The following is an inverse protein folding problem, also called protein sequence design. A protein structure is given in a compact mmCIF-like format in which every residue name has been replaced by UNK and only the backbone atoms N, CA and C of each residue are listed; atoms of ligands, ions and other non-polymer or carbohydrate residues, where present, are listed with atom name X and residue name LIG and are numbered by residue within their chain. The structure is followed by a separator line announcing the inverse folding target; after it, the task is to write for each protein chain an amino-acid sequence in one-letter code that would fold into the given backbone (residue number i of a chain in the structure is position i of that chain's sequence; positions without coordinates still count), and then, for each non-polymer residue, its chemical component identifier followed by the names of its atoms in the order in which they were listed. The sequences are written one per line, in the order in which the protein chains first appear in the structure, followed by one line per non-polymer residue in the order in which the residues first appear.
data_IF_996542826631
#
_entry.id   IF_996542826631
#
_cell.length_a   1.000
_cell.length_b   1.000
_cell.length_c   1.000
_cell.angle_alpha   90.00
_cell.angle_beta   90.00
_cell.angle_gamma   90.00
#
_symmetry.space_group_name_H-M   'P 1'
#
loop_
_entity.id
_entity.type
_entity.pdbx_description
1 polymer ?
#
# COMPACT_ATOMS: atom_id res chain seq x y z
N UNK A 1 -59.17 15.13 16.61
CA UNK A 1 -58.39 14.90 14.60
C UNK A 1 -57.15 14.78 15.35
N UNK A 2 -56.86 13.70 14.50
CA UNK A 2 -55.38 13.03 15.16
C UNK A 2 -54.84 12.36 13.99
N UNK A 3 -54.02 12.75 13.61
CA UNK A 3 -52.99 12.44 12.07
C UNK A 3 -51.93 10.63 13.05
N UNK A 4 -52.43 9.92 12.01
CA UNK A 4 -51.69 8.59 11.87
C UNK A 4 -51.00 8.61 10.46
N UNK A 5 -49.36 8.21 10.99
CA UNK A 5 -48.75 7.92 9.82
C UNK A 5 -48.98 6.79 8.37
N UNK A 6 -48.70 6.45 7.57
CA UNK A 6 -48.62 5.31 7.32
C UNK A 6 -47.69 5.25 5.71
N UNK A 7 -47.19 3.64 5.26
CA UNK A 7 -46.47 3.90 4.00
C UNK A 7 -46.06 3.71 3.15
N UNK A 8 -45.67 3.79 1.99
CA UNK A 8 -45.19 3.45 0.25
C UNK A 8 -44.68 2.19 0.19
N UNK A 9 -45.08 1.60 -0.95
CA UNK A 9 -43.93 0.33 -0.91
C UNK A 9 -43.69 0.14 -2.07
N UNK A 10 -42.39 -0.19 -2.51
CA UNK A 10 -41.36 -0.93 -3.56
C UNK A 10 -42.36 -1.15 -5.20
N UNK A 11 -41.76 -1.47 -6.39
CA UNK A 11 -41.82 -2.06 -7.23
C UNK A 11 -40.71 -2.34 -8.58
N UNK A 12 -40.37 -2.90 -8.21
CA UNK A 12 -39.30 -3.84 -9.43
C UNK A 12 -40.17 -4.37 -10.93
N UNK A 13 -39.41 -3.85 -11.94
CA UNK A 13 -39.63 -4.19 -13.52
C UNK A 13 -39.00 -4.31 -14.28
N UNK A 14 -38.89 -6.10 -14.82
CA UNK A 14 -37.33 -6.05 -15.79
C UNK A 14 -38.17 -5.44 -17.33
N UNK A 15 -37.16 -5.46 -18.11
CA UNK A 15 -37.46 -6.55 -19.79
C UNK A 15 -36.51 -5.63 -20.63
N UNK A 16 -35.68 -6.94 -21.24
CA UNK A 16 -34.97 -7.00 -22.76
C UNK A 16 -35.15 -5.84 -23.65
N UNK A 17 -33.77 -5.56 -24.28
CA UNK A 17 -33.60 -6.09 -25.79
C UNK A 17 -31.99 -5.88 -26.81
N UNK A 18 -31.11 -6.21 -27.11
CA UNK A 18 -30.46 -6.08 -27.54
C UNK A 18 -30.42 -5.61 -29.68
N UNK A 19 -29.97 -5.02 -30.23
CA UNK A 19 -29.48 -5.18 -31.80
C UNK A 19 -28.68 -4.82 -31.70
N UNK A 20 -27.67 -5.80 -32.74
CA UNK A 20 -26.63 -5.46 -33.85
C UNK A 20 -26.71 -4.22 -34.67
N UNK A 21 -25.32 -3.95 -34.98
CA UNK A 21 -24.68 -4.10 -36.71
C UNK A 21 -23.83 -4.70 -36.97
N UNK A 22 -23.71 -5.33 -37.99
CA UNK A 22 -22.29 -5.22 -38.65
C UNK A 22 -22.73 -4.44 -39.96
N UNK A 23 -21.53 -3.54 -40.23
CA UNK A 23 -21.47 -4.00 -41.91
C UNK A 23 -19.51 -2.62 -41.93
N UNK A 24 -19.30 -3.14 -42.66
CA UNK A 24 -17.70 -2.51 -43.27
C UNK A 24 -17.74 -1.00 -43.41
N UNK A 25 -16.70 -0.49 -43.68
CA UNK A 25 -16.54 0.55 -44.46
C UNK A 25 -15.93 0.32 -45.46
N UNK A 26 -16.19 0.48 -46.71
CA UNK A 26 -16.25 0.57 -47.97
C UNK A 26 -15.30 1.40 -48.13
N UNK A 27 -13.83 0.77 -49.27
CA UNK A 27 -12.97 2.21 -50.03
C UNK A 27 -13.59 2.77 -50.78
N UNK A 28 -13.62 4.29 -50.96
CA UNK A 28 -13.36 5.49 -52.45
C UNK A 28 -13.20 6.28 -52.05
N UNK A 29 -12.05 6.57 -52.93
CA UNK A 29 -11.75 7.85 -53.93
C UNK A 29 -11.17 9.43 -53.12
N UNK A 30 -10.22 9.74 -53.77
CA UNK A 30 -9.23 11.09 -53.80
C UNK A 30 -10.37 12.26 -53.86
N UNK A 31 -9.71 12.99 -53.29
CA UNK A 31 -10.16 14.37 -53.55
C UNK A 31 -9.52 15.88 -52.98
N UNK A 32 -8.74 16.54 -54.16
CA UNK A 32 -7.47 17.47 -54.19
C UNK A 32 -8.27 18.65 -54.12
N UNK A 33 -8.41 19.80 -53.02
CA UNK A 33 -8.12 21.79 -53.34
C UNK A 33 -8.52 21.87 -51.95
N UNK A 34 -7.89 22.58 -51.36
CA UNK A 34 -7.37 24.42 -51.34
C UNK A 34 -8.27 25.10 -50.17
N UNK A 35 -7.72 24.92 -48.84
CA UNK A 35 -7.93 26.47 -48.13
C UNK A 35 -9.56 26.91 -47.71
N UNK A 36 -9.35 27.78 -46.56
CA UNK A 36 -8.40 28.11 -45.30
C UNK A 36 -9.21 28.06 -44.51
N UNK A 37 -8.71 28.45 -42.98
CA UNK A 37 -9.28 28.97 -41.99
C UNK A 37 -9.32 28.55 -40.27
N UNK A 38 -8.65 28.63 -39.36
CA UNK A 38 -9.36 28.90 -37.91
C UNK A 38 -9.02 27.61 -37.19
N UNK A 39 -8.75 27.02 -35.97
CA UNK A 39 -8.50 27.90 -35.11
C UNK A 39 -7.05 27.27 -33.71
N UNK A 40 -6.58 27.86 -33.35
CA UNK A 40 -5.46 27.70 -32.12
C UNK A 40 -5.79 27.30 -31.27
N UNK A 41 -5.60 26.39 -30.54
CA UNK A 41 -5.76 25.91 -29.01
C UNK A 41 -3.91 25.56 -28.19
N UNK A 42 -3.96 26.19 -27.27
CA UNK A 42 -2.54 26.33 -26.77
C UNK A 42 -2.10 25.44 -25.66
N UNK A 43 -0.65 25.36 -26.06
CA UNK A 43 -0.32 24.41 -24.62
C UNK A 43 1.44 25.21 -24.65
N UNK A 44 1.73 25.05 -23.17
CA UNK A 44 2.58 26.42 -22.52
C UNK A 44 4.04 25.82 -22.96
N UNK A 45 4.90 26.83 -23.24
CA UNK A 45 6.16 26.90 -23.53
C UNK A 45 6.92 26.28 -22.77
N UNK A 46 7.60 25.35 -22.44
CA UNK A 46 8.98 25.04 -21.90
C UNK A 46 9.87 25.06 -23.01
N UNK A 47 11.31 25.59 -22.77
CA UNK A 47 12.47 25.81 -23.51
C UNK A 47 12.30 25.44 -24.89
N UNK A 48 12.40 26.21 -25.79
CA UNK A 48 13.00 26.59 -27.32
C UNK A 48 14.67 25.29 -27.25
N UNK A 49 14.26 24.26 -27.08
CA UNK A 49 15.49 23.28 -28.05
C UNK A 49 14.86 23.31 -29.39
N UNK A 50 15.97 23.96 -29.92
CA UNK A 50 16.23 23.97 -31.42
C UNK A 50 16.09 22.55 -32.28
N UNK A 51 15.38 22.11 -32.93
CA UNK A 51 14.99 21.26 -33.07
C UNK A 51 16.11 20.19 -34.39
N UNK A 52 16.79 19.46 -33.86
CA UNK A 52 17.46 18.84 -34.51
C UNK A 52 16.63 18.02 -35.77
N UNK A 53 17.55 18.37 -37.43
CA UNK A 53 17.04 17.86 -38.57
C UNK A 53 16.23 16.39 -38.22
N UNK A 54 15.23 16.10 -38.92
CA UNK A 54 14.57 14.72 -38.50
C UNK A 54 15.71 13.48 -39.10
N UNK A 55 16.39 14.14 -40.05
CA UNK A 55 17.85 12.67 -40.67
C UNK A 55 18.98 12.40 -39.70
N UNK A 56 19.54 13.62 -38.75
CA UNK A 56 20.43 13.21 -37.69
C UNK A 56 19.46 12.44 -36.79
N UNK A 57 17.99 12.24 -36.73
CA UNK A 57 17.54 11.48 -35.76
C UNK A 57 17.08 9.86 -36.37
N UNK A 58 17.76 9.85 -38.09
CA UNK A 58 17.85 8.64 -38.50
C UNK A 58 18.82 7.41 -38.34
N UNK A 59 20.51 8.14 -38.47
CA UNK A 59 21.84 7.47 -38.33
C UNK A 59 21.51 7.00 -36.78
N UNK A 60 21.40 8.14 -35.89
CA UNK A 60 21.32 7.36 -34.48
C UNK A 60 20.48 6.45 -34.25
N UNK A 61 18.90 6.62 -34.50
CA UNK A 61 17.76 5.59 -34.94
C UNK A 61 19.01 4.19 -35.10
N UNK A 62 19.49 4.02 -36.87
CA UNK A 62 20.07 3.16 -37.03
C UNK A 62 21.16 2.26 -35.91
N UNK A 63 21.63 3.31 -35.29
CA UNK A 63 22.61 2.86 -34.46
C UNK A 63 22.39 2.25 -33.57
N UNK A 64 21.26 2.51 -32.60
CA UNK A 64 20.28 2.25 -31.13
C UNK A 64 19.92 0.99 -31.97
N UNK A 65 19.28 0.48 -33.01
CA UNK A 65 18.32 -0.76 -33.24
C UNK A 65 19.52 -1.36 -34.11
N UNK A 66 20.98 -1.36 -33.84
CA UNK A 66 21.77 -1.94 -34.69
C UNK A 66 21.56 -2.54 -36.25
N UNK A 67 20.50 -1.56 -37.29
CA UNK A 67 20.24 -2.21 -37.93
C UNK A 67 21.42 -1.94 -39.34
N UNK A 68 22.54 -2.35 -39.02
CA UNK A 68 23.88 -2.28 -40.00
C UNK A 68 23.67 -2.44 -41.67
N UNK A 69 24.00 -2.03 -42.73
CA UNK A 69 24.11 -1.75 -43.92
C UNK A 69 24.80 -3.32 -44.63
N UNK A 70 24.05 -4.02 -45.23
CA UNK A 70 24.60 -5.44 -45.86
C UNK A 70 25.82 -5.13 -46.42
N UNK A 71 27.24 -5.40 -46.19
CA UNK A 71 29.00 -4.96 -46.48
C UNK A 71 29.80 -4.43 -45.82
N UNK A 72 29.50 -3.84 -44.60
CA UNK A 72 30.80 -3.45 -43.75
C UNK A 72 31.39 -5.10 -42.61
N UNK A 73 31.49 -5.98 -43.23
CA UNK A 73 31.76 -7.38 -42.97
C UNK A 73 32.99 -7.80 -43.76
N UNK A 74 34.42 -6.92 -43.75
CA UNK A 74 35.49 -7.95 -44.11
C UNK A 74 36.54 -6.71 -43.11
N UNK A 75 36.69 -7.73 -42.04
CA UNK A 75 37.70 -7.88 -40.67
C UNK A 75 36.94 -8.42 -39.73
N UNK A 76 36.85 -9.38 -39.33
CA UNK A 76 37.31 -10.32 -38.35
C UNK A 76 36.73 -12.02 -38.58
N UNK A 77 37.54 -12.87 -38.47
CA UNK A 77 37.32 -14.33 -38.54
C UNK A 77 36.32 -14.98 -36.99
N UNK A 78 35.63 -15.87 -37.70
CA UNK A 78 34.34 -16.47 -36.50
C UNK A 78 33.53 -16.77 -36.69
N UNK A 79 33.53 -17.89 -37.79
CA UNK A 79 32.58 -19.14 -37.53
C UNK A 79 30.66 -19.19 -38.57
N UNK A 80 30.46 -19.91 -39.15
CA UNK A 80 30.11 -19.94 -40.35
C UNK A 80 28.87 -20.55 -40.07
N UNK A 81 27.73 -20.64 -40.44
CA UNK A 81 26.73 -21.03 -41.36
C UNK A 81 25.66 -20.67 -42.12
N UNK A 82 25.34 -20.41 -43.55
CA UNK A 82 24.08 -21.26 -44.05
C UNK A 82 23.60 -19.24 -44.49
N UNK A 83 23.49 -19.08 -45.67
CA UNK A 83 22.90 -19.71 -47.27
C UNK A 83 23.11 -19.35 -48.13
N UNK A 84 23.27 -20.48 -49.11
CA UNK A 84 23.83 -20.20 -50.52
C UNK A 84 23.11 -19.73 -51.47
N UNK A 85 23.20 -18.15 -52.00
CA UNK A 85 22.57 -18.03 -53.53
C UNK A 85 23.19 -17.52 -54.09
N UNK A 86 23.38 -18.21 -55.34
CA UNK A 86 24.13 -18.62 -56.51
C UNK A 86 24.02 -16.59 -57.54
N UNK A 87 25.05 -16.32 -57.65
CA UNK A 87 25.10 -15.12 -58.40
C UNK A 87 24.76 -15.65 -59.76
N UNK A 88 24.03 -15.15 -60.10
CA UNK A 88 23.52 -14.95 -62.03
C UNK A 88 24.63 -14.28 -62.68
N UNK A 89 25.12 -14.74 -63.16
CA UNK A 89 26.30 -14.19 -64.01
C UNK A 89 25.55 -13.68 -65.50
N UNK A 90 25.61 -12.06 -65.28
CA UNK A 90 25.21 -11.29 -67.09
C UNK A 90 26.35 -10.68 -66.74
N UNK A 91 27.23 -11.34 -67.87
CA UNK A 91 28.36 -10.43 -68.70
C UNK A 91 28.20 -9.22 -69.23
N UNK A 92 28.46 -8.05 -68.46
CA UNK A 92 28.54 -6.72 -69.16
C UNK A 92 29.91 -6.01 -68.26
N UNK A 93 30.85 -5.95 -68.81
CA UNK A 93 32.56 -5.64 -68.84
C UNK A 93 32.25 -3.88 -68.24
N UNK A 94 32.79 -4.36 -67.74
CA UNK A 94 34.22 -2.43 -67.44
C UNK A 94 33.17 -1.53 -67.53
N UNK A 95 32.67 -0.84 -66.37
CA UNK A 95 32.67 0.39 -66.43
C UNK A 95 33.09 0.49 -64.47
N UNK A 96 34.79 0.34 -64.39
CA UNK A 96 35.12 0.88 -63.08
C UNK A 96 35.37 2.49 -62.63
N UNK A 97 33.90 2.83 -62.59
CA UNK A 97 33.87 4.03 -61.61
C UNK A 97 33.06 3.96 -60.43
N UNK A 98 34.35 4.37 -59.22
CA UNK A 98 33.76 4.50 -57.75
C UNK A 98 33.16 5.32 -57.47
N UNK A 99 32.57 5.75 -57.71
CA UNK A 99 32.03 7.13 -57.67
C UNK A 99 30.42 6.90 -57.21
N UNK A 100 29.73 6.06 -57.87
CA UNK A 100 28.72 5.93 -57.70
C UNK A 100 27.65 5.13 -56.89
N UNK A 101 28.47 4.33 -56.20
CA UNK A 101 28.27 3.49 -54.99
C UNK A 101 28.91 3.66 -53.26
N UNK A 102 28.82 5.26 -53.34
CA UNK A 102 29.54 6.46 -52.42
C UNK A 102 28.55 7.71 -52.29
N UNK A 103 27.14 7.62 -52.27
CA UNK A 103 26.29 8.24 -52.32
C UNK A 103 26.39 8.15 -50.41
N UNK A 104 26.96 8.43 -49.83
CA UNK A 104 26.51 8.73 -48.18
C UNK A 104 26.71 11.06 -48.67
N UNK A 105 25.72 11.39 -49.65
CA UNK A 105 24.35 11.72 -49.73
C UNK A 105 24.83 13.43 -49.71
N UNK A 106 25.04 14.01 -50.77
CA UNK A 106 23.96 15.38 -51.20
C UNK A 106 22.98 15.43 -50.82
N UNK A 107 21.89 14.61 -51.17
CA UNK A 107 20.80 14.13 -51.30
C UNK A 107 19.96 14.45 -49.22
N UNK A 108 20.88 14.14 -48.35
CA UNK A 108 20.87 13.53 -46.75
C UNK A 108 21.51 14.94 -46.20
N UNK A 109 22.12 15.97 -47.05
CA UNK A 109 22.77 16.93 -46.40
C UNK A 109 21.80 17.90 -46.07
N UNK A 110 22.12 18.56 -44.80
CA UNK A 110 21.52 19.81 -44.14
C UNK A 110 21.05 20.73 -44.97
N UNK A 111 21.68 21.40 -45.57
CA UNK A 111 21.28 22.06 -46.95
C UNK A 111 21.22 21.94 -48.34
N UNK A 112 20.61 20.70 -48.37
CA UNK A 112 20.07 20.39 -49.82
C UNK A 112 19.03 20.89 -50.02
N UNK A 113 19.15 21.54 -51.53
CA UNK A 113 18.41 22.20 -52.35
C UNK A 113 17.95 21.00 -53.70
N UNK A 114 16.85 20.96 -53.68
CA UNK A 114 16.20 19.97 -54.77
C UNK A 114 16.22 20.51 -55.77
N UNK A 115 16.13 22.37 -56.52
CA UNK A 115 15.89 22.32 -57.21
C UNK A 115 17.26 22.81 -58.43
N UNK A 116 18.32 22.85 -57.75
CA UNK A 116 19.51 23.20 -57.78
C UNK A 116 20.07 21.66 -58.04
N UNK A 117 20.13 20.42 -57.18
CA UNK A 117 20.15 19.40 -57.33
C UNK A 117 19.85 18.15 -58.82
N UNK A 118 18.77 18.50 -59.03
CA UNK A 118 17.51 18.65 -60.29
C UNK A 118 18.27 19.53 -61.36
N UNK A 119 18.47 20.68 -61.53
CA UNK A 119 19.58 21.18 -62.33
C UNK A 119 20.73 21.00 -62.79
N UNK A 120 21.76 20.83 -61.89
CA UNK A 120 22.91 20.29 -62.21
C UNK A 120 22.54 18.75 -62.56
N UNK A 121 21.72 17.64 -62.07
CA UNK A 121 21.71 16.51 -62.86
C UNK A 121 21.42 16.51 -64.58
N UNK A 122 20.53 17.43 -64.39
CA UNK A 122 20.10 17.59 -65.88
C UNK A 122 21.24 18.19 -67.14
N UNK A 123 21.80 19.18 -66.42
CA UNK A 123 23.31 19.78 -67.20
C UNK A 123 24.39 19.00 -67.23
N UNK A 124 24.30 17.69 -66.51
CA UNK A 124 25.77 17.38 -66.14
C UNK A 124 25.50 15.51 -66.57
N UNK A 125 24.62 15.18 -67.10
CA UNK A 125 24.12 13.96 -66.88
C UNK A 125 23.70 13.18 -68.18
N UNK A 126 23.86 12.23 -68.50
CA UNK A 126 23.17 11.87 -69.82
C UNK A 126 21.16 11.35 -69.02
N UNK A 127 20.46 11.11 -70.19
CA UNK A 127 19.08 10.92 -70.16
C UNK A 127 19.21 9.08 -69.41
N UNK A 128 19.99 7.91 -69.41
CA UNK A 128 20.41 6.50 -68.79
C UNK A 128 20.10 6.77 -67.81
N UNK A 129 21.88 8.22 -67.15
CA UNK A 129 22.02 7.80 -66.06
C UNK A 129 21.00 8.11 -64.89
N UNK A 130 19.90 9.78 -65.71
CA UNK A 130 18.74 10.27 -64.99
C UNK A 130 17.52 9.06 -65.00
N UNK A 131 17.30 8.20 -65.51
CA UNK A 131 15.99 7.73 -65.39
C UNK A 131 16.59 6.13 -64.84
N UNK A 132 17.89 6.08 -64.51
CA UNK A 132 18.24 5.04 -63.17
C UNK A 132 18.41 5.56 -62.17
N UNK A 133 18.67 7.04 -61.83
CA UNK A 133 18.89 7.93 -60.50
C UNK A 133 17.17 7.85 -60.52
N UNK A 134 16.15 8.22 -60.96
CA UNK A 134 14.91 8.10 -60.73
C UNK A 134 14.64 6.89 -60.25
N UNK A 135 14.19 5.83 -61.02
CA UNK A 135 14.07 4.55 -60.12
C UNK A 135 14.87 4.09 -59.24
N UNK A 136 16.05 4.21 -58.90
CA UNK A 136 16.69 4.12 -57.97
C UNK A 136 15.60 5.12 -56.70
N UNK A 137 15.06 6.30 -57.21
CA UNK A 137 15.22 7.17 -55.65
C UNK A 137 13.75 6.67 -55.56
N UNK A 138 12.57 6.35 -56.39
CA UNK A 138 11.14 5.74 -56.19
C UNK A 138 11.38 4.51 -55.50
N UNK A 139 12.73 3.93 -55.70
CA UNK A 139 12.67 2.36 -54.50
C UNK A 139 13.12 3.08 -53.05
N UNK A 140 13.75 3.87 -52.98
CA UNK A 140 13.98 4.67 -51.74
C UNK A 140 13.15 4.96 -50.83
N UNK A 141 12.40 6.02 -51.72
CA UNK A 141 11.41 6.26 -51.17
C UNK A 141 9.92 5.01 -51.01
N UNK A 142 9.65 4.75 -51.32
CA UNK A 142 9.04 3.32 -51.00
C UNK A 142 9.73 2.38 -49.96
N UNK A 143 11.12 2.13 -49.74
CA UNK A 143 11.83 1.47 -48.82
C UNK A 143 11.81 2.35 -47.74
N UNK A 144 12.11 3.06 -47.39
CA UNK A 144 11.46 4.77 -46.56
C UNK A 144 10.64 4.51 -45.90
N UNK A 145 9.41 5.25 -46.85
CA UNK A 145 7.94 4.37 -46.10
C UNK A 145 8.03 3.30 -45.38
N UNK A 146 8.24 2.30 -45.84
CA UNK A 146 8.17 1.11 -45.26
C UNK A 146 9.23 0.84 -43.96
N UNK A 147 10.12 1.54 -43.88
CA UNK A 147 10.80 1.87 -42.75
C UNK A 147 10.18 2.80 -41.85
N UNK A 148 9.66 3.36 -42.41
CA UNK A 148 9.18 4.57 -41.35
C UNK A 148 7.96 4.22 -40.72
N UNK A 149 7.35 3.28 -41.42
CA UNK A 149 5.91 2.47 -41.41
C UNK A 149 6.22 1.44 -40.05
N UNK A 150 7.11 0.75 -39.90
CA UNK A 150 7.57 -0.62 -39.45
C UNK A 150 8.28 0.45 -38.04
N UNK A 151 9.17 1.50 -37.95
CA UNK A 151 9.18 2.28 -36.71
C UNK A 151 8.06 2.77 -36.04
N UNK A 152 6.92 3.02 -36.62
CA UNK A 152 5.63 3.40 -35.61
C UNK A 152 5.08 2.30 -35.31
N UNK A 153 4.70 0.98 -36.18
CA UNK A 153 4.41 0.00 -35.64
C UNK A 153 5.35 -0.76 -34.35
N UNK A 154 6.91 -0.62 -34.35
CA UNK A 154 7.29 -1.10 -33.21
C UNK A 154 7.19 -0.31 -32.18
N UNK A 155 7.98 0.91 -32.18
CA UNK A 155 6.93 2.21 -31.18
C UNK A 155 5.36 2.00 -30.39
N UNK A 156 4.60 1.60 -31.26
CA UNK A 156 3.27 2.02 -30.91
C UNK A 156 2.99 0.32 -30.18
N UNK A 157 3.34 -1.00 -30.83
CA UNK A 157 3.84 -1.66 -30.18
C UNK A 157 4.36 -2.43 -28.54
N UNK A 158 5.03 -1.65 -28.58
CA UNK A 158 6.09 -1.29 -27.48
C UNK A 158 5.27 -0.97 -26.73
N UNK A 159 4.74 0.36 -26.74
CA UNK A 159 3.97 1.47 -25.91
C UNK A 159 2.98 0.75 -25.13
N UNK A 160 1.89 -0.32 -26.27
CA UNK A 160 0.83 -1.17 -25.90
C UNK A 160 1.38 -2.14 -24.78
N UNK A 161 2.56 -2.75 -24.88
CA UNK A 161 3.06 -3.39 -24.24
C UNK A 161 3.31 -2.92 -22.26
N UNK A 162 4.49 -1.92 -22.66
CA UNK A 162 4.55 -1.60 -21.61
C UNK A 162 2.74 -1.05 -20.81
N UNK A 163 2.16 -0.76 -21.66
CA UNK A 163 1.03 -0.09 -21.05
C UNK A 163 0.07 -1.34 -20.83
N UNK A 164 0.04 -2.84 -20.84
CA UNK A 164 -0.55 -3.75 -20.71
C UNK A 164 0.31 -4.23 -19.38
N UNK A 165 1.55 -4.20 -19.08
CA UNK A 165 2.50 -4.67 -17.97
C UNK A 165 1.82 -3.73 -16.82
N UNK A 166 1.60 -2.53 -16.87
CA UNK A 166 1.45 -1.49 -16.20
C UNK A 166 -0.19 -1.88 -14.99
N UNK A 167 -0.69 -2.37 -16.11
CA UNK A 167 -1.88 -2.96 -15.89
C UNK A 167 -2.13 -4.52 -15.38
N UNK A 168 -1.31 -4.95 -15.94
CA UNK A 168 -1.18 -6.15 -15.20
C UNK A 168 -0.10 -5.79 -13.71
N UNK A 169 0.75 -5.13 -13.51
CA UNK A 169 1.29 -5.06 -11.88
C UNK A 169 -0.23 -4.66 -11.29
N UNK A 170 -0.63 -3.38 -11.88
CA UNK A 170 -1.56 -2.23 -11.11
C UNK A 170 -2.93 -3.74 -10.65
N UNK A 171 -3.66 -4.51 -11.40
CA UNK A 171 -3.67 -5.38 -11.16
C UNK A 171 -3.30 -6.71 -10.09
N UNK A 172 -1.71 -7.21 -10.12
CA UNK A 172 -0.98 -7.50 -9.48
C UNK A 172 -1.26 -7.21 -7.77
N UNK A 173 -1.43 -5.95 -7.97
CA UNK A 173 -0.82 -4.72 -6.51
C UNK A 173 -2.37 -4.81 -5.65
N UNK A 174 -3.36 -4.75 -6.72
CA UNK A 174 -4.68 -4.59 -5.81
C UNK A 174 -5.24 -6.30 -5.95
N UNK A 175 -5.17 -7.01 -6.80
CA UNK A 175 -4.99 -8.58 -6.19
C UNK A 175 -4.02 -8.90 -5.05
N UNK A 176 -3.27 -8.83 -5.08
CA UNK A 176 -1.93 -8.73 -3.77
C UNK A 176 -2.49 -8.01 -2.36
N UNK A 177 -4.06 -7.18 -2.54
CA UNK A 177 -3.86 -6.10 -2.19
C UNK A 177 -2.72 -6.00 -0.54
N UNK A 178 -2.20 -5.22 -0.95
CA UNK A 178 -0.99 -4.09 0.22
C UNK A 178 -1.57 -4.69 1.26
N UNK A 179 -3.27 -4.22 1.86
CA UNK A 179 -3.50 -4.51 3.04
C UNK A 179 -4.02 -5.76 3.24
N UNK A 180 -4.63 -6.54 2.69
CA UNK A 180 -5.38 -7.87 2.80
C UNK A 180 -4.23 -9.00 2.75
N UNK A 181 -3.45 -9.26 2.28
CA UNK A 181 -2.02 -10.57 2.66
C UNK A 181 -1.69 -10.01 3.92
N UNK A 182 -1.61 -8.82 4.22
CA UNK A 182 -0.88 -9.00 6.12
C UNK A 182 -2.50 -9.31 6.74
N UNK A 183 -3.18 -8.98 6.52
CA UNK A 183 -4.54 -9.41 7.61
C UNK A 183 -5.17 -10.71 7.73
N UNK A 184 -4.80 -11.73 6.36
CA UNK A 184 -5.29 -12.96 5.77
C UNK A 184 -3.89 -13.80 7.38
N UNK A 185 -2.95 -13.43 7.19
CA UNK A 185 -1.87 -13.90 8.69
C UNK A 185 -2.15 -13.31 9.96
N UNK A 186 -2.06 -11.79 9.79
CA UNK A 186 -2.13 -11.35 11.32
C UNK A 186 -3.17 -11.49 11.72
N UNK A 187 -4.48 -11.38 11.26
CA UNK A 187 -5.89 -11.33 11.83
C UNK A 187 -6.03 -12.91 12.79
N UNK A 188 -5.55 -14.02 12.10
CA UNK A 188 -6.03 -15.32 12.59
C UNK A 188 -4.47 -15.56 14.13
N UNK A 189 -3.75 -15.04 14.02
CA UNK A 189 -2.67 -14.78 14.51
C UNK A 189 -2.77 -13.82 15.88
N UNK A 190 -3.72 -12.56 15.40
CA UNK A 190 -3.97 -11.56 16.54
C UNK A 190 -5.63 -12.10 17.48
N UNK A 191 -6.13 -12.86 16.83
CA UNK A 191 -7.59 -13.55 17.58
C UNK A 191 -6.88 -15.18 18.31
N UNK A 192 -5.76 -15.85 17.70
CA UNK A 192 -5.19 -16.32 18.63
C UNK A 192 -4.46 -16.21 20.63
N UNK A 193 -3.95 -14.86 19.90
CA UNK A 193 -3.14 -13.89 20.98
C UNK A 193 -4.43 -13.58 22.18
N UNK A 194 -5.27 -13.35 21.60
CA UNK A 194 -6.47 -12.71 22.17
C UNK A 194 -6.92 -13.51 23.15
N UNK A 195 -7.60 -15.06 22.65
CA UNK A 195 -7.82 -16.04 23.12
C UNK A 195 -6.84 -16.22 24.61
N UNK A 196 -5.53 -16.55 24.26
CA UNK A 196 -4.50 -17.30 24.72
C UNK A 196 -4.62 -16.07 26.12
N UNK A 197 -4.50 -14.91 25.77
CA UNK A 197 -4.03 -14.05 27.08
C UNK A 197 -5.67 -13.96 27.51
N UNK A 198 -6.80 -13.91 27.06
CA UNK A 198 -8.38 -14.42 27.87
C UNK A 198 -8.20 -15.23 28.62
N UNK A 199 -7.14 -16.64 28.25
CA UNK A 199 -7.59 -17.41 29.14
C UNK A 199 -6.64 -17.38 30.84
N UNK A 200 -5.31 -16.84 30.16
CA UNK A 200 -4.40 -16.64 30.96
C UNK A 200 -4.75 -15.66 31.83
N UNK A 201 -6.23 -14.96 31.89
CA UNK A 201 -6.64 -13.48 32.37
C UNK A 201 -7.59 -14.05 33.33
N UNK A 202 -8.29 -15.08 33.33
CA UNK A 202 -9.41 -15.52 33.65
C UNK A 202 -8.96 -16.57 34.99
N UNK A 203 -7.79 -17.62 34.24
CA UNK A 203 -6.85 -18.47 35.48
C UNK A 203 -6.21 -17.66 36.31
N UNK A 204 -5.68 -16.28 36.18
CA UNK A 204 -4.89 -15.48 37.32
C UNK A 204 -5.81 -15.06 38.03
N UNK A 205 -7.27 -15.12 37.88
CA UNK A 205 -8.05 -14.31 38.57
C UNK A 205 -8.62 -15.16 39.26
N UNK A 206 -8.89 -16.99 38.70
CA UNK A 206 -9.52 -17.33 39.60
C UNK A 206 -8.37 -18.00 40.54
N UNK A 207 -7.26 -17.93 40.30
CA UNK A 207 -5.83 -18.14 41.22
C UNK A 207 -5.72 -16.71 42.49
N UNK A 208 -6.34 -15.63 41.97
CA UNK A 208 -6.06 -15.06 42.95
C UNK A 208 -7.55 -14.70 43.85
N UNK A 209 -8.18 -15.22 43.46
CA UNK A 209 -9.63 -15.75 43.80
C UNK A 209 -9.14 -16.57 45.16
N UNK A 210 -9.02 -17.82 45.06
CA UNK A 210 -8.17 -18.74 45.41
C UNK A 210 -7.40 -18.43 46.98
N UNK A 211 -6.19 -17.52 46.54
CA UNK A 211 -5.58 -16.85 47.31
C UNK A 211 -6.21 -16.10 48.29
N UNK A 212 -6.96 -15.36 48.26
CA UNK A 212 -8.01 -14.51 48.22
C UNK A 212 -8.84 -15.43 49.62
N UNK A 213 -9.16 -16.46 48.98
CA UNK A 213 -10.36 -17.28 50.07
C UNK A 213 -9.89 -18.17 51.01
N UNK A 214 -8.16 -18.01 50.68
CA UNK A 214 -7.29 -19.07 51.49
C UNK A 214 -6.83 -18.21 52.19
N UNK A 215 -6.62 -17.30 52.37
CA UNK A 215 -6.47 -15.89 53.15
C UNK A 215 -7.33 -15.00 54.03
N UNK A 216 -8.60 -15.80 53.37
CA UNK A 216 -9.89 -15.49 54.49
C UNK A 216 -10.17 -16.39 55.28
N UNK A 217 -9.74 -17.60 55.18
CA UNK A 217 -9.85 -18.63 56.23
C UNK A 217 -8.68 -18.05 57.54
N UNK A 218 -7.61 -17.33 56.63
CA UNK A 218 -6.44 -16.95 57.76
C UNK A 218 -6.77 -15.60 58.53
N UNK A 219 -7.77 -15.45 59.24
CA UNK A 219 -8.41 -14.48 60.64
C UNK A 219 -8.64 -14.67 61.78
N UNK A 220 -9.24 -15.93 61.75
CA UNK A 220 -9.77 -16.00 63.01
C UNK A 220 -9.31 -16.11 64.13
N UNK A 221 -8.06 -16.13 64.77
CA UNK A 221 -7.62 -15.19 65.29
C UNK A 221 -7.36 -14.17 66.11
N UNK A 222 -7.29 -13.19 64.83
CA UNK A 222 -7.09 -12.38 64.75
C UNK A 222 -8.78 -11.16 64.79
N UNK A 223 -9.36 -12.01 64.45
CA UNK A 223 -10.74 -11.95 64.91
C UNK A 223 -11.25 -11.61 66.26
N UNK A 224 -11.06 -13.06 67.11
CA UNK A 224 -11.14 -13.48 68.33
C UNK A 224 -10.35 -12.30 69.30
N UNK A 225 -9.11 -11.76 69.01
CA UNK A 225 -8.61 -11.30 69.75
C UNK A 225 -8.95 -9.62 69.69
N UNK A 226 -9.67 -9.43 68.53
CA UNK A 226 -9.88 -7.92 68.38
C UNK A 226 -10.66 -7.91 69.16
N UNK A 227 -12.48 -8.95 69.60
CA UNK A 227 -13.55 -8.85 69.72
C UNK A 227 -13.43 -8.91 71.41
N UNK A 228 -11.79 -9.75 72.25
CA UNK A 228 -11.69 -9.64 73.25
C UNK A 228 -11.34 -8.54 73.76
N UNK A 229 -10.36 -7.77 73.18
CA UNK A 229 -10.33 -6.44 72.84
C UNK A 229 -10.88 -5.34 73.09
N UNK A 230 -12.14 -5.79 72.65
CA UNK A 230 -13.35 -4.67 72.33
C UNK A 230 -14.17 -5.08 73.56
N UNK A 231 -14.64 -6.19 74.22
CA UNK A 231 -15.12 -6.38 75.47
C UNK A 231 -14.46 -5.97 76.27
N UNK A 232 -13.19 -5.70 76.47
CA UNK A 232 -12.64 -5.43 77.61
C UNK A 232 -12.82 -3.35 77.70
N UNK A 233 -12.53 -3.00 76.48
CA UNK A 233 -12.80 -1.63 76.27
C UNK A 233 -14.28 -0.79 76.14
N UNK A 234 -15.26 -1.89 76.31
CA UNK A 234 -16.52 -1.77 76.53
C UNK A 234 -16.73 -1.94 78.78
N UNK A 235 -16.06 -2.30 79.38
CA UNK A 235 -16.39 -3.16 80.73
C UNK A 235 -16.58 -1.50 81.06
N UNK A 236 -16.45 -0.30 81.42
CA UNK A 236 -16.36 0.64 82.32
C UNK A 236 -17.61 1.37 81.69
N UNK A 237 -18.70 1.42 80.31
CA UNK A 237 -20.33 1.25 80.16
C UNK A 237 -21.05 0.28 80.93
N UNK A 238 -20.08 -0.92 81.08
CA UNK A 238 -21.62 -2.14 81.60
C UNK A 238 -21.21 -2.34 82.84
N UNK A 239 -20.41 -1.91 83.60
CA UNK A 239 -20.33 -1.46 84.72
C UNK A 239 -20.92 -0.57 85.25
N UNK A 240 -21.24 0.43 85.15
CA UNK A 240 -21.88 1.62 85.03
C UNK A 240 -23.50 1.55 84.87
N UNK A 241 -23.41 0.46 84.00
CA UNK A 241 -25.20 -0.28 83.49
C UNK A 241 -25.37 -1.20 84.90
N UNK A 242 -24.31 -2.07 85.14
CA UNK A 242 -25.28 -2.92 86.37
C UNK A 242 -25.29 -2.60 87.41
N UNK A 243 -24.50 -1.45 87.88
CA UNK A 243 -24.92 -0.28 88.77
C UNK A 243 -26.18 0.61 89.22
N UNK A 244 -26.64 1.25 87.87
CA UNK A 244 -27.62 1.51 87.88
C UNK A 244 -29.24 0.76 88.11
N UNK A 245 -28.74 -0.58 87.82
CA UNK A 245 -29.44 -1.66 87.85
C UNK A 245 -29.24 -2.72 89.00
N UNK A 246 -29.09 -2.08 90.53
CA UNK A 246 -28.64 -2.38 91.88
C UNK A 246 -28.18 -3.88 91.73
N UNK A 247 -27.10 -4.19 90.10
CA UNK A 247 -27.01 -5.71 90.68
C UNK A 247 -25.45 -5.97 90.89
N UNK A 248 -25.31 -5.93 91.76
CA UNK A 248 -23.70 -5.48 92.29
C UNK A 248 -22.97 -6.40 92.28
N UNK A 249 -23.66 -7.81 92.85
CA UNK A 249 -22.96 -9.09 92.90
C UNK A 249 -22.17 -9.47 91.30
N UNK A 250 -23.27 -9.20 90.16
CA UNK A 250 -22.87 -9.17 88.77
C UNK A 250 -21.71 -8.44 88.11
N UNK A 251 -21.80 -6.98 88.92
CA UNK A 251 -20.78 -5.98 88.54
C UNK A 251 -19.55 -6.44 89.08
N UNK A 252 -19.17 -6.97 90.44
CA UNK A 252 -18.53 -7.35 90.75
C UNK A 252 -17.20 -8.34 90.38
N UNK A 253 -18.21 -9.34 89.67
CA UNK A 253 -18.19 -10.34 88.69
C UNK A 253 -17.35 -10.04 87.69
N UNK A 254 -18.07 -9.40 86.98
CA UNK A 254 -17.60 -8.71 85.61
C UNK A 254 -16.15 -7.70 85.34
N UNK A 255 -15.90 -7.02 86.85
CA UNK A 255 -15.36 -6.01 87.15
C UNK A 255 -13.94 -7.43 87.59
N UNK A 256 -14.35 -8.80 88.55
CA UNK A 256 -12.78 -9.23 88.73
C UNK A 256 -12.48 -10.16 87.28
N UNK A 257 -13.02 -10.17 86.70
CA UNK A 257 -13.01 -10.72 85.18
C UNK A 257 -12.07 -9.98 84.12
N UNK A 258 -12.62 -8.74 84.03
CA UNK A 258 -11.64 -7.83 83.53
C UNK A 258 -10.50 -7.12 84.18
N UNK A 259 -10.28 -7.37 85.25
CA UNK A 259 -9.46 -6.75 86.36
C UNK A 259 -7.90 -8.21 85.96
N UNK A 260 -8.16 -9.26 85.86
CA UNK A 260 -7.62 -10.96 85.34
C UNK A 260 -7.20 -10.33 84.36
N UNK A 261 -7.60 -10.14 83.18
CA UNK A 261 -7.18 -9.71 82.11
C UNK A 261 -6.34 -8.29 81.30
N UNK A 262 -6.17 -7.16 82.18
CA UNK A 262 -6.08 -6.51 82.32
C UNK A 262 -4.69 -6.11 83.01
N UNK A 263 -4.74 -7.50 84.22
CA UNK A 263 -3.35 -7.94 84.70
C UNK A 263 -2.72 -8.77 83.81
N UNK A 264 -3.24 -9.56 83.00
CA UNK A 264 -2.63 -10.07 81.94
C UNK A 264 -2.20 -9.48 80.90
N UNK A 265 -2.47 -8.23 80.67
CA UNK A 265 -2.11 -7.12 79.58
C UNK A 265 -0.79 -6.38 80.13
N UNK A 266 -1.07 -5.85 81.53
CA UNK A 266 0.18 -5.47 81.91
C UNK A 266 -0.01 -4.21 81.49
N UNK A 267 1.28 -4.08 81.03
CA UNK A 267 1.86 -2.24 79.98
C UNK A 267 1.50 -2.04 78.76
N UNK A 268 0.21 -2.66 78.56
CA UNK A 268 -0.40 -2.23 76.66
C UNK A 268 -0.97 -1.21 76.84
N UNK A 269 -0.91 0.18 76.01
CA UNK A 269 -1.15 1.36 75.97
C UNK A 269 -2.92 1.68 76.08
N UNK A 270 -3.10 2.41 77.06
CA UNK A 270 -5.09 2.21 77.43
C UNK A 270 -5.48 1.60 78.51
N UNK A 271 -4.47 0.40 79.08
CA UNK A 271 -4.93 -0.37 79.93
C UNK A 271 -5.09 0.39 81.38
N UNK A 272 -3.93 0.55 81.60
CA UNK A 272 -3.82 1.76 82.97
C UNK A 272 -5.69 2.93 82.82
N UNK A 273 -5.55 3.44 81.78
CA UNK A 273 -6.56 4.44 81.86
C UNK A 273 -8.07 3.49 81.92
N UNK A 274 -8.62 2.50 81.60
CA UNK A 274 -9.85 1.62 81.45
C UNK A 274 -9.49 1.17 82.54
N UNK A 275 -8.63 0.49 83.22
CA UNK A 275 -8.50 0.29 85.12
C UNK A 275 -8.76 1.36 85.78
N UNK A 276 -8.65 2.51 86.02
CA UNK A 276 -8.65 3.76 86.48
C UNK A 276 -10.22 3.91 86.18
N UNK A 277 -10.79 3.68 85.09
CA UNK A 277 -11.98 4.54 84.58
C UNK A 277 -13.13 3.49 85.78
N UNK A 278 -12.63 1.98 85.35
CA UNK A 278 -13.51 1.36 86.23
C UNK A 278 -13.54 1.25 87.76
N UNK A 279 -11.99 1.53 88.15
CA UNK A 279 -12.03 1.69 89.69
C UNK A 279 -12.65 3.04 90.24
N UNK A 280 -13.19 3.96 89.55
CA UNK A 280 -13.37 5.12 90.07
C UNK A 280 -15.11 5.02 89.64
N UNK A 281 -15.82 4.00 88.85
CA UNK A 281 -17.26 3.78 89.31
C UNK A 281 -17.50 2.79 90.23
N UNK A 282 -16.84 1.83 90.65
CA UNK A 282 -16.71 1.14 91.69
C UNK A 282 -16.68 1.41 92.69
N UNK A 283 -15.72 2.84 92.87
CA UNK A 283 -15.25 3.44 94.40
C UNK A 283 -16.64 4.71 94.50
N UNK A 284 -17.09 5.33 93.54
CA UNK A 284 -18.29 6.11 93.72
C UNK A 284 -19.39 5.68 94.31
N UNK A 285 -19.45 4.37 94.40
CA UNK A 285 -20.81 3.78 95.15
C UNK A 285 -20.52 3.34 96.46
N UNK A 286 -19.39 3.13 97.06
CA UNK A 286 -19.02 2.66 98.25
C UNK A 286 -19.11 3.85 99.22
N UNK A 287 -19.42 5.27 98.58
CA UNK A 287 -19.48 6.01 99.11
C UNK A 287 -20.31 6.92 99.29
N UNK A 288 -21.79 6.38 98.63
CA UNK A 288 -22.98 6.73 99.58
C UNK A 288 -23.81 5.77 99.56
#
# INVERSE_FOLDING_TARGET
MSTLSSPRPSIASSRAQSPTPSSRPSLDTLNTNVGPSLSASSTPSTARARSPNPRRNRSALRDYYNLRPPGADALSPGDARRSRSIPRNTDAGDISNPSTLVSGTELDSIDFDPQRYVDHLLSTSSLNTILKAENTLVGDVRTLDGERKALVYDNYSKLIRAVETIGKMRRSMDDRGAPLTMTKTLGPAIAFVAETAGGLIKEGEEQRQKIKEARSEEPSNKKAEKDTVRWVLSAPQRLEKLLSEEKRDDAEKDWKEVQQLLDAWGQVKGVAEVRQACEKIMSKQNDD
#
